data_IF_822758462137
#
_entry.id   IF_822758462137
#
_cell.length_a   1.000
_cell.length_b   1.000
_cell.length_c   1.000
_cell.angle_alpha   90.00
_cell.angle_beta   90.00
_cell.angle_gamma   90.00
#
_symmetry.space_group_name_H-M   'P 1'
#
loop_
_entity.id
_entity.type
_entity.pdbx_description
1 polymer ?
#
# COMPACT_ATOMS: atom_id res chain seq x y z
N UNK A 1 7.12 8.31 -4.99
CA UNK A 1 6.92 7.04 -4.22
C UNK A 1 6.27 5.77 -4.98
N UNK A 2 7.08 4.58 -5.11
CA UNK A 2 6.82 3.16 -6.00
C UNK A 2 5.77 2.81 -4.69
N UNK A 3 4.70 2.39 -5.56
CA UNK A 3 3.82 1.34 -4.44
C UNK A 3 3.20 0.10 -5.51
N UNK A 4 3.30 -0.73 -4.83
CA UNK A 4 3.30 -2.32 -5.61
C UNK A 4 2.15 -3.01 -4.67
N UNK A 5 1.52 -3.85 -5.86
CA UNK A 5 0.13 -4.73 -5.11
C UNK A 5 0.06 -5.80 -5.48
N UNK A 6 0.50 -7.14 -4.77
CA UNK A 6 0.36 -8.44 -4.61
C UNK A 6 -0.77 -9.00 -4.32
N UNK A 7 -0.81 -10.39 -5.14
CA UNK A 7 -2.14 -11.35 -5.16
C UNK A 7 -2.80 -11.14 -5.30
N UNK A 8 -3.70 -11.27 -4.81
CA UNK A 8 -5.59 -11.21 -5.14
C UNK A 8 -5.76 -9.48 -4.90
N UNK A 9 -4.90 -8.54 -4.45
CA UNK A 9 -4.63 -7.20 -4.49
C UNK A 9 -4.72 -6.82 -5.99
N UNK A 10 -3.36 -7.13 -6.47
CA UNK A 10 -3.12 -6.87 -7.67
C UNK A 10 -4.15 -7.25 -8.59
N UNK A 11 -4.64 -8.58 -8.31
CA UNK A 11 -5.67 -9.13 -9.31
C UNK A 11 -7.05 -8.17 -9.37
N UNK A 12 -7.46 -7.99 -8.50
CA UNK A 12 -8.66 -7.08 -8.07
C UNK A 12 -8.24 -5.58 -8.90
N UNK A 13 -7.38 -5.01 -8.64
CA UNK A 13 -7.29 -3.50 -9.30
C UNK A 13 -6.51 -3.77 -10.64
N UNK A 14 -6.30 -4.82 -11.27
CA UNK A 14 -6.23 -4.93 -12.56
C UNK A 14 -4.75 -4.32 -12.73
N UNK A 15 -4.12 -3.86 -11.82
CA UNK A 15 -2.31 -3.18 -12.05
C UNK A 15 -1.47 -3.70 -10.81
N UNK A 16 -0.57 -3.79 -11.36
CA UNK A 16 0.68 -4.21 -10.44
C UNK A 16 1.40 -2.96 -9.45
N UNK A 17 1.11 -2.48 -9.62
CA UNK A 17 2.19 -0.56 -9.38
C UNK A 17 1.47 0.73 -9.81
N UNK A 18 1.98 1.65 -8.77
CA UNK A 18 1.55 2.76 -8.99
C UNK A 18 2.26 3.58 -8.67
N UNK A 19 2.51 4.83 -9.06
CA UNK A 19 3.31 5.88 -8.48
C UNK A 19 2.54 7.03 -7.97
N UNK A 20 3.31 8.00 -7.03
CA UNK A 20 2.78 8.68 -5.94
C UNK A 20 3.58 9.48 -5.63
N UNK A 21 3.49 11.01 -5.57
CA UNK A 21 4.43 12.01 -5.49
C UNK A 21 4.49 12.49 -4.00
N UNK A 22 5.08 12.29 -3.33
CA UNK A 22 5.15 13.04 -1.90
C UNK A 22 6.67 14.36 -1.68
N UNK A 23 6.03 15.07 -1.15
CA UNK A 23 7.07 16.22 -0.95
C UNK A 23 7.33 16.32 0.71
N UNK A 24 7.12 15.50 1.20
CA UNK A 24 7.28 15.18 2.71
C UNK A 24 7.04 13.87 3.26
N UNK A 25 7.45 13.61 4.28
CA UNK A 25 7.46 12.13 4.95
C UNK A 25 6.03 11.87 5.30
N UNK A 26 5.03 11.37 4.95
CA UNK A 26 3.84 10.50 4.82
C UNK A 26 3.88 10.00 5.25
N UNK A 27 2.40 9.32 5.96
CA UNK A 27 2.09 7.79 6.97
C UNK A 27 1.64 7.19 6.15
N UNK A 28 2.22 5.92 6.08
CA UNK A 28 0.79 4.47 5.37
C UNK A 28 -0.38 4.86 4.72
N UNK A 29 -1.03 5.59 6.65
CA UNK A 29 -2.54 5.28 6.23
C UNK A 29 -2.66 6.76 5.66
N UNK A 30 -2.10 7.51 5.37
CA UNK A 30 -2.35 8.74 4.27
C UNK A 30 -2.15 8.37 3.02
N UNK A 31 -1.27 7.22 2.71
CA UNK A 31 -1.12 6.47 1.33
C UNK A 31 -2.27 5.53 0.99
N UNK A 32 -2.71 4.81 1.90
CA UNK A 32 -3.77 3.95 2.06
C UNK A 32 -4.84 4.96 1.64
N UNK A 33 -5.36 5.90 2.16
CA UNK A 33 -6.60 6.52 2.16
C UNK A 33 -6.34 7.22 0.47
N UNK A 34 -5.34 7.75 0.09
CA UNK A 34 -5.23 7.80 -0.91
C UNK A 34 -5.62 6.84 -1.97
N UNK A 35 -4.74 6.08 -1.82
CA UNK A 35 -5.78 4.85 -2.66
C UNK A 35 -7.09 4.12 -2.99
N UNK A 36 -7.91 4.38 -1.33
CA UNK A 36 -9.27 4.35 -1.56
C UNK A 36 -9.68 5.13 -1.97
N UNK A 37 -9.52 6.12 -2.29
CA UNK A 37 -10.36 7.18 -2.79
C UNK A 37 -10.34 7.14 -4.51
N UNK A 38 -8.67 6.31 -5.01
CA UNK A 38 -8.55 6.23 -6.31
C UNK A 38 -9.30 4.82 -7.32
N UNK A 39 -9.35 3.59 -5.86
CA UNK A 39 -10.15 2.64 -6.88
C UNK A 39 -11.41 2.22 -5.56
N UNK A 40 -11.35 2.75 -4.36
CA UNK A 40 -12.44 2.45 -3.51
C UNK A 40 -12.16 1.44 -2.08
N UNK A 41 -13.11 1.65 -1.17
CA UNK A 41 -12.27 1.36 0.57
C UNK A 41 -12.59 -0.27 0.53
N UNK A 42 -13.48 -0.60 -0.68
CA UNK A 42 -13.03 -2.42 -0.73
C UNK A 42 -11.80 -3.42 -1.12
N UNK A 43 -10.75 -2.43 -1.91
CA UNK A 43 -9.69 -3.24 -2.24
C UNK A 43 -8.69 -2.96 -0.92
N UNK A 44 -8.87 -2.08 0.02
CA UNK A 44 -8.11 -1.90 1.13
C UNK A 44 -8.72 -1.82 2.48
N UNK A 45 -9.26 -3.45 3.00
CA UNK A 45 -9.80 -3.63 4.34
C UNK A 45 -8.71 -2.92 5.38
N UNK A 46 -9.41 -3.35 6.41
CA UNK A 46 -8.49 -2.80 7.78
C UNK A 46 -7.26 -3.76 7.60
N UNK A 47 -7.22 -5.21 7.33
CA UNK A 47 -6.76 -6.00 7.65
C UNK A 47 -5.38 -5.60 6.36
N UNK A 48 -5.29 -5.08 5.62
CA UNK A 48 -4.29 -5.58 4.62
C UNK A 48 -3.39 -5.18 5.34
N UNK A 49 -2.01 -5.78 4.34
CA UNK A 49 -0.63 -5.54 4.87
C UNK A 49 0.04 -4.19 4.38
N UNK A 50 0.99 -4.36 4.75
CA UNK A 50 1.89 -3.44 3.94
C UNK A 50 3.40 -3.86 4.66
N UNK A 51 4.08 -3.37 3.58
CA UNK A 51 5.99 -3.03 3.41
C UNK A 51 6.83 -2.24 3.03
N UNK A 52 7.16 -1.84 3.94
CA UNK A 52 8.42 -0.46 3.32
C UNK A 52 9.59 -0.73 2.82
N UNK A 53 10.08 -0.81 1.73
CA UNK A 53 11.49 -1.12 1.14
C UNK A 53 11.63 -3.08 1.68
N UNK A 54 11.00 -3.42 1.83
CA UNK A 54 10.61 -4.81 1.73
C UNK A 54 10.67 -5.64 3.46
N UNK A 55 10.18 -4.52 4.23
CA UNK A 55 10.09 -4.90 5.90
C UNK A 55 8.86 -4.44 5.76
N UNK A 56 8.13 -5.59 6.43
CA UNK A 56 6.92 -5.25 7.08
C UNK A 56 6.68 -4.20 7.99
N UNK A 57 5.61 -2.95 7.45
CA UNK A 57 5.48 -1.84 8.57
C UNK A 57 3.76 -2.00 9.03
N UNK A 58 3.26 -0.93 9.50
CA UNK A 58 2.08 -0.42 9.90
C UNK A 58 1.91 0.64 9.19
N UNK A 59 0.61 1.18 10.00
CA UNK A 59 -0.14 2.16 8.76
C UNK A 59 0.69 3.44 9.37
N UNK A 60 1.04 3.50 10.74
CA UNK A 60 1.71 4.77 11.28
C UNK A 60 3.59 4.76 10.80
N UNK A 61 3.91 4.13 10.45
CA UNK A 61 5.09 4.06 9.61
C UNK A 61 5.07 5.13 8.35
N UNK A 62 6.00 6.12 8.82
CA UNK A 62 6.68 7.14 7.51
C UNK A 62 7.29 6.99 6.40
N UNK A 63 6.84 7.25 5.40
CA UNK A 63 7.69 7.17 4.31
C UNK A 63 8.09 8.47 3.64
N UNK A 64 8.89 8.25 2.60
CA UNK A 64 8.92 9.35 1.76
C UNK A 64 9.59 9.34 0.43
N UNK A 65 9.37 10.27 -0.68
CA UNK A 65 9.61 9.95 -1.93
C UNK A 65 10.31 8.57 -2.77
N UNK A 66 11.61 8.41 -2.19
CA UNK A 66 12.07 7.18 -2.45
C UNK A 66 12.15 6.24 -1.47
N UNK A 67 10.97 5.84 -1.34
CA UNK A 67 10.77 4.57 -0.66
C UNK A 67 10.02 3.94 -1.38
N UNK A 68 9.78 2.43 -1.38
CA UNK A 68 8.36 1.40 -2.00
C UNK A 68 8.11 1.12 -1.00
N UNK A 69 6.66 1.04 -1.37
CA UNK A 69 5.42 0.70 -0.56
C UNK A 69 5.11 -0.51 -1.03
N UNK A 70 4.90 -1.33 -0.77
CA UNK A 70 3.98 -2.96 -0.91
C UNK A 70 2.90 -2.88 0.04
N UNK A 71 1.40 -3.32 -0.55
CA UNK A 71 0.80 -3.73 -0.45
C UNK A 71 -0.12 -5.24 -0.68
N UNK A 72 -0.65 -5.97 0.15
CA UNK A 72 -0.71 -7.56 0.36
C UNK A 72 -1.99 -8.11 0.87
N UNK A 73 -2.77 -8.68 0.67
CA UNK A 73 -3.59 -9.19 1.64
C UNK A 73 -3.02 -10.37 2.47
N UNK A 74 -3.70 -10.36 3.86
CA UNK A 74 -3.18 -11.34 4.97
C UNK A 74 -3.07 -12.11 4.39
N UNK A 75 -1.98 -12.93 4.80
CA UNK A 75 -1.75 -14.68 5.09
C UNK A 75 -2.61 -15.05 5.93
N UNK A 76 -3.63 -16.07 5.66
CA UNK A 76 -3.98 -17.10 6.14
C UNK A 76 -3.46 -17.89 6.50
N UNK A 77 -2.54 -18.41 7.38
CA UNK A 77 -2.09 -19.72 7.42
C UNK A 77 -2.95 -20.55 7.30
N UNK A 78 -2.64 -21.19 6.25
CA UNK A 78 -3.23 -22.06 6.17
C UNK A 78 -2.74 -24.20 6.41
#
# INVERSE_FOLDING_TARGET
>A
MKILYFASLKENLNTAHDEINVESPVSISSIKKQLIEKYGAQYFPDNIMCAVNHKVANENTKVCENDEVAFFPPVTGG
#
